data_IF_696618990317
#
_entry.id   IF_696618990317
#
_cell.length_a   1.000
_cell.length_b   1.000
_cell.length_c   1.000
_cell.angle_alpha   90.00
_cell.angle_beta   90.00
_cell.angle_gamma   90.00
#
_symmetry.space_group_name_H-M   'P 1'
#
loop_
_entity.id
_entity.type
_entity.pdbx_description
1 polymer ?
#
# COMPACT_ATOMS: atom_id res chain seq x y z
N UNK A 1 3.92 -18.09 -5.71
CA UNK A 1 5.47 -17.38 -4.29
C UNK A 1 4.66 -16.83 -4.37
N UNK A 2 3.74 -15.87 -3.68
CA UNK A 2 3.08 -14.44 -2.98
C UNK A 2 4.00 -13.62 -2.70
N UNK A 3 4.55 -13.05 -3.67
CA UNK A 3 5.30 -11.95 -3.49
C UNK A 3 4.65 -10.87 -2.68
N UNK A 4 4.56 -10.52 -1.58
CA UNK A 4 2.91 -9.35 -1.09
C UNK A 4 3.81 -8.13 -1.20
N UNK A 5 5.12 -7.96 -1.04
CA UNK A 5 6.02 -6.60 -0.73
C UNK A 5 6.30 -7.15 -2.34
N UNK A 6 6.78 -5.33 -2.60
CA UNK A 6 7.91 -5.03 -3.98
C UNK A 6 8.50 -3.77 -3.43
N UNK A 7 9.52 -3.85 -3.93
CA UNK A 7 10.41 -2.73 -3.62
C UNK A 7 10.83 -2.09 -4.90
N UNK A 8 10.25 -0.97 -5.15
CA UNK A 8 10.50 -0.17 -6.63
C UNK A 8 10.92 1.29 -6.28
N UNK A 9 11.48 2.21 -7.76
CA UNK A 9 11.92 3.26 -7.05
C UNK A 9 10.19 4.08 -7.11
N UNK A 10 10.62 5.10 -6.45
CA UNK A 10 8.75 6.29 -6.27
C UNK A 10 9.75 7.49 -6.14
N UNK A 11 8.76 8.82 -6.05
CA UNK A 11 9.21 9.41 -5.90
C UNK A 11 9.75 9.62 -4.42
N UNK A 12 10.19 11.03 -4.45
CA UNK A 12 11.52 10.91 -3.09
C UNK A 12 10.25 11.50 -1.84
N UNK A 13 10.76 11.16 -0.53
CA UNK A 13 9.72 11.39 0.72
C UNK A 13 8.18 11.39 0.00
N UNK A 14 8.25 9.97 -0.44
CA UNK A 14 6.37 9.84 -0.99
C UNK A 14 5.92 9.33 0.70
N UNK A 15 4.74 9.79 1.36
CA UNK A 15 4.10 9.59 2.44
C UNK A 15 4.21 8.44 2.71
N UNK A 16 3.72 7.79 4.22
CA UNK A 16 3.17 6.55 4.13
C UNK A 16 1.63 6.56 4.21
N UNK A 17 1.40 5.94 3.07
CA UNK A 17 -0.12 6.16 2.97
C UNK A 17 -0.60 4.69 2.08
N UNK A 18 -2.32 4.48 2.40
CA UNK A 18 -3.07 3.19 2.19
C UNK A 18 -4.14 3.65 1.36
N UNK A 19 -4.12 2.53 0.09
CA UNK A 19 -5.04 2.91 -1.04
C UNK A 19 -5.85 1.26 -0.81
N UNK A 20 -6.86 1.93 -1.00
CA UNK A 20 -8.02 0.37 -1.41
C UNK A 20 -8.32 0.15 -2.43
N UNK A 21 -8.07 -1.56 -2.53
CA UNK A 21 -8.35 -1.89 -4.17
C UNK A 21 -9.57 -1.34 -4.92
N UNK A 22 -9.42 -0.95 -6.15
CA UNK A 22 -9.83 -0.37 -6.77
C UNK A 22 -11.10 -1.41 -7.60
N UNK A 23 -12.03 -1.43 -7.66
CA UNK A 23 -12.92 -2.77 -7.79
C UNK A 23 -13.23 -2.18 -9.42
N UNK A 24 -12.84 -1.05 -9.94
CA UNK A 24 -13.70 -0.52 -11.37
C UNK A 24 -12.91 -0.07 -12.27
N UNK A 25 -11.13 -0.50 -12.24
CA UNK A 25 -9.74 -0.14 -12.78
C UNK A 25 -9.34 -1.32 -12.51
N UNK A 26 -9.50 -2.59 -13.92
CA UNK A 26 -9.32 -3.38 -14.27
C UNK A 26 -8.18 -4.71 -14.06
N UNK A 27 -7.32 -3.58 -12.94
CA UNK A 27 -6.66 -4.06 -12.20
C UNK A 27 -6.59 -5.52 -11.07
N UNK A 28 -6.16 -6.25 -10.81
CA UNK A 28 -6.18 -7.40 -10.12
C UNK A 28 -7.53 -7.20 -8.82
N UNK A 29 -8.44 -7.83 -8.65
CA UNK A 29 -9.35 -7.61 -7.56
C UNK A 29 -9.18 -8.95 -6.38
N UNK A 30 -7.23 -8.84 -6.42
CA UNK A 30 -7.33 -9.58 -6.06
C UNK A 30 -6.90 -9.43 -4.52
N UNK A 31 -7.47 -8.92 -3.20
CA UNK A 31 -7.16 -8.59 -2.31
C UNK A 31 -7.60 -6.98 -1.76
N UNK A 32 -8.17 -6.57 -0.73
CA UNK A 32 -8.66 -5.25 0.01
C UNK A 32 -7.43 -4.25 -0.35
N UNK A 33 -6.39 -4.21 -0.42
CA UNK A 33 -4.96 -2.77 -0.62
C UNK A 33 -4.00 -2.92 -0.99
N UNK A 34 -3.58 -1.74 -0.82
CA UNK A 34 -2.09 -1.84 -0.59
C UNK A 34 -1.40 -0.67 0.37
N UNK A 35 -0.32 -0.70 0.53
CA UNK A 35 0.35 0.25 1.17
C UNK A 35 1.45 0.80 0.46
N UNK A 36 1.93 1.67 0.26
CA UNK A 36 3.22 2.54 -0.06
C UNK A 36 3.84 3.32 0.67
N UNK A 37 5.06 3.83 0.40
CA UNK A 37 5.47 4.90 0.71
C UNK A 37 7.21 4.98 0.41
N UNK A 38 7.68 5.84 0.32
CA UNK A 38 9.52 5.57 0.32
C UNK A 38 10.04 6.99 1.36
N UNK A 39 11.87 6.87 0.52
CA UNK A 39 12.36 7.19 1.85
C UNK A 39 13.22 8.92 1.02
N UNK A 40 13.89 9.69 1.45
CA UNK A 40 14.41 10.48 0.94
C UNK A 40 15.30 10.57 -0.27
N UNK A 41 15.65 9.05 -0.44
CA UNK A 41 16.48 8.40 -1.73
C UNK A 41 15.28 8.05 -3.07
N UNK A 42 14.22 8.06 -2.45
CA UNK A 42 13.07 7.47 -3.52
C UNK A 42 13.05 5.64 -3.64
N UNK A 43 13.71 5.64 -2.73
CA UNK A 43 13.51 4.41 -2.30
C UNK A 43 12.53 3.78 -1.66
N UNK A 44 11.46 3.23 -2.58
CA UNK A 44 10.19 3.17 -2.50
C UNK A 44 9.44 0.95 -2.20
N UNK A 45 8.34 1.01 -1.35
CA UNK A 45 7.85 0.05 -1.39
C UNK A 45 6.23 -0.58 -1.34
N UNK A 46 5.92 -0.95 -1.49
CA UNK A 46 4.50 -1.27 -2.16
C UNK A 46 4.56 -2.77 -1.37
N UNK A 47 3.21 -2.68 -0.50
CA UNK A 47 3.19 -4.28 0.39
C UNK A 47 1.43 -4.40 0.37
N UNK A 48 1.04 -5.07 -0.41
CA UNK A 48 -0.57 -5.59 -0.89
C UNK A 48 -1.06 -6.57 0.09
N UNK A 49 -2.47 -6.28 0.68
CA UNK A 49 -2.77 -6.67 1.75
C UNK A 49 -3.88 -7.03 0.96
N UNK A 50 -3.86 -8.41 1.41
CA UNK A 50 -5.13 -9.44 0.76
C UNK A 50 -6.14 -9.04 1.97
N UNK A 51 -6.01 -9.36 2.83
CA UNK A 51 -7.34 -9.09 3.74
C UNK A 51 -7.89 -8.42 4.42
N UNK A 52 -9.44 -7.90 4.44
CA UNK A 52 -9.74 -6.56 4.33
C UNK A 52 -9.81 -6.15 6.05
N UNK A 53 -9.75 -7.04 6.72
CA UNK A 53 -9.77 -6.61 8.82
C UNK A 53 -8.20 -6.06 8.79
N UNK A 54 -7.18 -6.87 8.35
CA UNK A 54 -5.43 -6.35 7.94
C UNK A 54 -5.65 -4.60 7.10
N UNK A 55 -6.11 -4.54 6.46
CA UNK A 55 -6.79 -3.55 5.32
C UNK A 55 -7.40 -2.17 6.47
N UNK A 56 -8.40 -2.68 7.19
CA UNK A 56 -9.06 -1.63 8.10
C UNK A 56 -8.23 -1.32 9.47
N UNK A 57 -7.46 -2.29 9.71
CA UNK A 57 -6.37 -1.64 11.07
C UNK A 57 -5.30 -0.87 10.79
N UNK A 58 -4.75 -1.10 8.74
CA UNK A 58 -3.58 -0.49 9.08
C UNK A 58 -4.13 0.91 8.60
N UNK A 59 -5.51 0.89 7.61
CA UNK A 59 -6.17 2.45 7.33
C UNK A 59 -6.85 2.84 9.01
N UNK A 60 -6.95 2.49 10.27
CA UNK A 60 -6.85 3.67 10.98
C UNK A 60 -5.73 3.67 11.82
N UNK A 61 -4.46 3.04 11.45
CA UNK A 61 -3.19 4.01 11.51
C UNK A 61 -2.84 4.23 10.91
N UNK A 62 -2.61 4.33 10.14
CA UNK A 62 -2.15 5.44 9.07
C UNK A 62 -3.32 6.96 9.46
N UNK A 63 -4.54 6.95 9.36
CA UNK A 63 -4.82 7.66 9.53
C UNK A 63 -5.14 8.65 10.79
N UNK A 64 -4.55 7.68 12.15
CA UNK A 64 -4.08 8.49 12.92
C UNK A 64 -2.63 9.48 13.49
N UNK A 65 -1.81 9.40 12.47
CA UNK A 65 -0.28 9.43 12.11
C UNK A 65 -0.56 10.64 11.57
N UNK A 66 -1.38 10.96 10.66
CA UNK A 66 -1.52 12.17 9.61
C UNK A 66 -2.27 13.36 10.19
#
# INVERSE_FOLDING_TARGET
MSQKQTMMKMDKNHPLEVHASCKTCGGQSDGAGYLCGSDEEGNGFVLWIEEQEVFDIVAKVIAQKS
#
